data_IF_532493635875
#
_entry.id   IF_532493635875
#
_cell.length_a   1.000
_cell.length_b   1.000
_cell.length_c   1.000
_cell.angle_alpha   90.00
_cell.angle_beta   90.00
_cell.angle_gamma   90.00
#
_symmetry.space_group_name_H-M   'P 1'
#
loop_
_entity.id
_entity.type
_entity.pdbx_description
1 polymer ?
#
# COMPACT_ATOMS: atom_id res chain seq x y z
N UNK A 1 44.54 8.79 -33.03
CA UNK A 1 44.54 9.62 -31.38
C UNK A 1 45.50 8.96 -30.68
N UNK A 2 46.57 9.22 -29.83
CA UNK A 2 47.48 8.34 -28.91
C UNK A 2 46.80 9.37 -27.67
N UNK A 3 45.97 8.54 -26.94
CA UNK A 3 45.59 8.94 -25.66
C UNK A 3 46.91 8.53 -25.03
N UNK A 4 47.30 9.87 -24.21
CA UNK A 4 48.14 9.59 -23.15
C UNK A 4 47.98 8.75 -21.54
N UNK A 5 48.84 8.42 -21.01
CA UNK A 5 48.23 7.24 -19.92
C UNK A 5 47.85 8.54 -19.12
N UNK A 6 48.02 9.88 -18.54
CA UNK A 6 47.67 10.39 -17.83
C UNK A 6 45.91 10.71 -18.28
N UNK A 7 45.48 10.96 -19.05
CA UNK A 7 44.78 10.89 -19.81
C UNK A 7 43.29 10.36 -19.83
N UNK A 8 44.25 8.71 -19.55
CA UNK A 8 43.65 7.43 -19.18
C UNK A 8 43.21 7.52 -18.11
N UNK A 9 43.97 7.29 -16.85
CA UNK A 9 43.95 7.83 -15.42
C UNK A 9 42.80 8.38 -15.27
N UNK A 10 42.99 10.03 -15.79
CA UNK A 10 41.77 10.73 -15.53
C UNK A 10 40.58 10.07 -15.50
N UNK A 11 40.26 9.58 -17.00
CA UNK A 11 39.29 8.82 -17.20
C UNK A 11 38.73 8.26 -16.21
N UNK A 12 39.17 7.44 -16.13
CA UNK A 12 39.11 6.10 -14.97
C UNK A 12 38.78 6.86 -13.53
N UNK A 13 39.57 7.88 -13.06
CA UNK A 13 39.38 8.55 -11.55
C UNK A 13 38.19 9.22 -12.15
N UNK A 14 37.42 9.95 -12.64
CA UNK A 14 36.37 10.67 -12.97
C UNK A 14 34.63 9.58 -13.18
N UNK A 15 35.47 8.23 -14.11
CA UNK A 15 34.42 7.14 -13.49
C UNK A 15 34.38 6.64 -12.22
N UNK A 16 35.07 6.40 -11.84
CA UNK A 16 34.76 5.81 -10.51
C UNK A 16 34.64 7.10 -9.49
N UNK A 17 34.49 8.59 -9.61
CA UNK A 17 34.21 8.99 -8.51
C UNK A 17 32.58 9.26 -9.05
N UNK A 18 32.23 9.35 -10.16
CA UNK A 18 30.50 9.28 -10.77
C UNK A 18 29.82 7.78 -10.44
N UNK A 19 30.42 6.77 -10.27
CA UNK A 19 30.01 5.46 -9.96
C UNK A 19 30.00 5.70 -8.32
N UNK A 20 29.77 6.50 -7.25
CA UNK A 20 30.15 6.27 -6.26
C UNK A 20 29.09 7.28 -5.61
N UNK A 21 28.10 7.69 -6.08
CA UNK A 21 26.93 9.39 -6.15
C UNK A 21 25.96 7.94 -6.66
N UNK A 22 26.23 7.00 -6.94
CA UNK A 22 24.68 5.79 -7.15
C UNK A 22 24.21 5.01 -5.42
N UNK A 23 24.94 5.27 -4.54
CA UNK A 23 24.40 4.93 -3.28
C UNK A 23 23.39 5.43 -2.55
N UNK A 24 22.99 6.42 -2.99
CA UNK A 24 22.00 7.38 -2.50
C UNK A 24 20.54 7.55 -2.92
N UNK A 25 19.95 6.23 -3.24
CA UNK A 25 18.79 5.66 -4.07
C UNK A 25 17.42 5.58 -2.86
N UNK A 26 16.43 6.34 -2.58
CA UNK A 26 15.34 6.00 -1.52
C UNK A 26 14.85 4.29 -2.06
N UNK A 27 14.56 3.65 -1.28
CA UNK A 27 13.85 2.01 -1.32
C UNK A 27 12.73 2.12 -1.94
N UNK A 28 11.67 2.47 -2.69
CA UNK A 28 10.82 2.36 -3.47
C UNK A 28 10.42 1.35 -3.73
N UNK A 29 10.58 -0.32 -3.25
CA UNK A 29 10.15 -1.44 -3.20
C UNK A 29 8.91 -1.75 -2.73
N UNK A 30 8.48 -0.60 -1.64
CA UNK A 30 7.35 -0.83 -0.43
C UNK A 30 5.89 -1.13 -1.78
N UNK A 31 5.46 -2.26 -1.19
CA UNK A 31 4.36 -3.04 -2.20
C UNK A 31 2.63 -1.86 -0.86
N UNK A 32 2.03 -1.50 -2.07
CA UNK A 32 0.45 -0.80 -1.83
C UNK A 32 -0.17 -1.91 -1.80
N UNK A 33 -1.15 -2.01 -0.55
CA UNK A 33 -2.35 -2.68 -0.31
C UNK A 33 -3.24 -2.46 -1.58
N UNK A 34 -4.43 -3.11 -1.95
CA UNK A 34 -5.59 -3.20 -3.21
C UNK A 34 -6.43 -2.23 -1.79
N UNK A 35 -6.35 -1.99 -1.00
CA UNK A 35 -6.75 -1.57 -0.18
C UNK A 35 -6.79 -0.10 0.07
N UNK A 36 -5.64 0.25 -0.31
CA UNK A 36 -4.81 1.91 0.04
C UNK A 36 -5.87 2.65 -1.47
N UNK A 37 -6.51 3.64 -1.09
CA UNK A 37 -7.06 4.94 -1.62
C UNK A 37 -5.78 5.24 -2.57
N UNK A 38 -4.93 5.32 -2.17
CA UNK A 38 -3.53 5.86 -3.25
C UNK A 38 -3.39 5.57 -4.91
N UNK A 39 -3.97 4.03 -5.05
CA UNK A 39 -4.45 3.84 -6.62
C UNK A 39 -5.67 4.76 -7.54
N UNK A 40 -6.54 4.34 -6.32
CA UNK A 40 -7.69 4.93 -7.29
C UNK A 40 -8.16 6.53 -6.93
N UNK A 41 -7.34 7.34 -6.37
CA UNK A 41 -6.71 8.95 -6.15
C UNK A 41 -5.84 9.09 -7.99
N UNK A 42 -4.86 7.84 -8.22
CA UNK A 42 -4.52 8.20 -9.62
C UNK A 42 -5.02 7.88 -10.57
N UNK A 43 -5.98 7.16 -10.52
CA UNK A 43 -7.19 6.74 -11.79
C UNK A 43 -8.13 7.54 -11.86
N UNK A 44 -8.58 8.58 -10.52
CA UNK A 44 -9.06 9.87 -10.61
C UNK A 44 -8.19 11.12 -11.63
N UNK A 45 -7.08 11.41 -11.15
CA UNK A 45 -6.37 12.31 -12.18
C UNK A 45 -6.16 12.04 -13.50
N UNK A 46 -5.86 10.91 -13.69
CA UNK A 46 -6.27 10.29 -14.87
C UNK A 46 -7.18 10.59 -15.90
N UNK A 47 -8.11 10.26 -14.97
CA UNK A 47 -9.39 9.93 -15.97
C UNK A 47 -9.38 11.62 -16.07
N UNK A 48 -9.07 12.76 -15.36
CA UNK A 48 -9.72 14.24 -15.14
C UNK A 48 -8.30 14.56 -16.52
N UNK A 49 -7.64 14.13 -16.56
CA UNK A 49 -6.66 15.04 -17.61
C UNK A 49 -6.98 13.71 -18.97
N UNK A 50 -8.04 13.08 -19.33
CA UNK A 50 -7.97 12.08 -20.41
C UNK A 50 -6.84 11.24 -20.77
N UNK A 51 -6.27 10.56 -19.55
CA UNK A 51 -5.14 9.99 -20.01
C UNK A 51 -5.71 8.28 -20.26
N UNK A 52 -4.97 7.47 -20.65
CA UNK A 52 -5.73 6.08 -20.53
C UNK A 52 -5.53 5.64 -19.00
N UNK A 53 -5.66 4.89 -18.45
CA UNK A 53 -5.57 3.95 -16.99
C UNK A 53 -4.48 3.39 -17.13
N UNK A 54 -3.63 3.31 -15.58
CA UNK A 54 -2.67 2.29 -16.38
C UNK A 54 -3.43 1.14 -15.90
N UNK A 55 -2.31 0.36 -15.58
CA UNK A 55 -2.76 -1.23 -15.30
C UNK A 55 -3.82 -1.47 -14.48
N UNK A 56 -4.34 -2.37 -14.73
CA UNK A 56 -5.65 -2.70 -13.58
C UNK A 56 -5.17 -4.09 -13.08
N UNK A 57 -3.86 -4.59 -12.73
CA UNK A 57 -3.53 -5.96 -12.61
C UNK A 57 -2.29 -5.16 -11.24
N UNK A 58 -3.00 -5.24 -10.30
CA UNK A 58 -2.47 -4.69 -8.75
C UNK A 58 -1.91 -5.75 -8.28
N UNK A 59 -1.37 -5.86 -6.90
CA UNK A 59 -0.69 -4.89 -6.17
C UNK A 59 0.50 -3.86 -6.77
N UNK A 60 0.72 -2.54 -6.36
CA UNK A 60 1.76 -2.07 -7.36
C UNK A 60 3.04 -1.90 -6.10
N UNK A 61 4.03 -1.42 -6.98
CA UNK A 61 5.18 -0.75 -5.61
C UNK A 61 5.12 1.00 -5.84
N UNK A 62 5.49 1.45 -4.87
CA UNK A 62 5.77 2.96 -4.74
C UNK A 62 6.26 3.64 -6.09
N UNK A 63 7.48 2.51 -6.85
CA UNK A 63 8.45 3.35 -7.82
C UNK A 63 6.96 3.13 -9.03
N UNK A 64 6.19 2.28 -9.30
CA UNK A 64 5.23 2.09 -10.46
C UNK A 64 4.16 3.19 -10.07
N UNK A 65 3.78 3.69 -8.60
CA UNK A 65 2.76 4.79 -8.47
C UNK A 65 3.53 5.90 -8.59
N UNK A 66 4.54 6.31 -8.16
CA UNK A 66 5.60 7.36 -8.56
C UNK A 66 5.46 7.42 -10.21
N UNK A 67 6.00 6.51 -11.11
CA UNK A 67 6.25 6.77 -12.56
C UNK A 67 4.68 6.76 -13.39
N UNK A 68 3.29 6.46 -12.67
CA UNK A 68 2.17 6.55 -12.76
C UNK A 68 1.67 8.17 -12.89
N UNK A 69 2.38 8.75 -11.50
CA UNK A 69 2.41 10.10 -11.21
C UNK A 69 3.03 11.02 -11.59
N UNK A 70 3.72 10.56 -12.05
CA UNK A 70 5.00 11.42 -12.81
C UNK A 70 4.40 11.75 -14.70
N UNK A 71 3.18 11.20 -14.72
CA UNK A 71 2.76 11.31 -15.91
C UNK A 71 1.87 12.05 -15.90
N UNK A 72 1.03 12.77 -15.23
CA UNK A 72 0.05 13.84 -15.00
C UNK A 72 0.46 14.94 -15.13
N UNK A 73 -0.11 16.33 -16.01
CA UNK A 73 0.51 17.31 -16.23
C UNK A 73 -0.13 18.25 -14.78
N UNK A 74 0.42 18.60 -13.96
CA UNK A 74 0.36 19.03 -12.74
C UNK A 74 -0.38 20.18 -13.03
N UNK A 75 0.37 21.32 -14.28
CA UNK A 75 -0.34 22.45 -14.79
C UNK A 75 -1.45 22.92 -15.01
N UNK A 76 -2.32 21.60 -15.56
CA UNK A 76 -3.43 21.37 -16.35
C UNK A 76 -4.21 21.33 -15.07
N UNK A 77 -4.00 20.74 -13.84
CA UNK A 77 -5.54 20.30 -12.96
C UNK A 77 -6.06 21.42 -12.34
N UNK A 78 -7.50 21.21 -11.85
CA UNK A 78 -8.17 22.08 -10.96
C UNK A 78 -7.62 21.85 -9.78
N UNK A 79 -8.14 23.25 -8.90
CA UNK A 79 -7.25 23.84 -7.55
C UNK A 79 -7.62 22.26 -6.59
N UNK A 80 -8.50 21.84 -6.99
CA UNK A 80 -9.32 20.14 -6.02
C UNK A 80 -8.45 19.27 -6.36
N UNK A 81 -8.07 18.95 -7.45
CA UNK A 81 -7.08 17.70 -8.24
C UNK A 81 -5.77 18.11 -7.92
N UNK A 82 -5.17 19.22 -7.98
CA UNK A 82 -3.89 19.53 -7.02
C UNK A 82 -3.92 18.73 -5.66
N UNK A 83 -5.04 19.37 -5.09
CA UNK A 83 -4.94 18.54 -3.58
C UNK A 83 -4.83 17.20 -3.66
N UNK A 84 -5.58 16.60 -4.44
CA UNK A 84 -5.33 14.90 -4.35
C UNK A 84 -4.20 14.65 -5.55
N UNK A 85 -3.62 15.02 -5.88
CA UNK A 85 -2.13 14.65 -6.45
C UNK A 85 -0.93 14.93 -4.94
N UNK A 86 -1.22 16.59 -4.67
CA UNK A 86 -0.22 16.49 -3.25
C UNK A 86 -0.68 15.27 -2.11
N UNK A 87 -2.05 14.73 -2.41
CA UNK A 87 -2.53 13.38 -0.78
C UNK A 87 -1.58 12.79 -1.68
N UNK A 88 -1.61 12.04 -3.13
CA UNK A 88 -1.03 10.88 -3.43
C UNK A 88 0.66 10.60 -3.43
N UNK A 89 1.27 12.61 -3.91
CA UNK A 89 2.83 12.52 -3.18
C UNK A 89 3.35 12.34 -1.86
N UNK A 90 2.57 12.74 -0.92
CA UNK A 90 2.67 12.63 0.64
C UNK A 90 2.86 11.29 0.56
N UNK A 91 1.76 10.47 0.05
CA UNK A 91 1.61 8.65 0.59
C UNK A 91 2.59 8.25 0.02
N UNK A 92 3.05 8.93 -1.15
CA UNK A 92 4.36 7.71 -1.75
C UNK A 92 5.63 8.15 -1.30
N UNK A 93 5.75 9.23 -0.45
CA UNK A 93 7.31 10.16 0.03
C UNK A 93 6.98 9.66 1.56
N UNK A 94 6.26 8.58 1.96
CA UNK A 94 6.04 7.61 3.76
C UNK A 94 7.56 7.44 3.98
N UNK A 95 8.37 7.81 4.44
CA UNK A 95 9.32 6.73 5.18
C UNK A 95 9.30 6.27 6.08
N UNK A 96 9.96 4.67 6.12
CA UNK A 96 10.33 3.99 7.54
C UNK A 96 9.45 5.07 8.52
N UNK A 97 9.18 4.75 9.72
CA UNK A 97 8.69 5.27 11.10
C UNK A 97 10.38 5.17 11.45
N UNK A 98 11.38 4.19 11.86
CA UNK A 98 12.69 4.02 11.70
C UNK A 98 13.02 3.60 10.70
N UNK A 99 14.53 4.76 10.19
CA UNK A 99 15.09 4.95 9.45
C UNK A 99 16.75 4.54 10.55
N UNK A 100 17.56 3.26 10.29
CA UNK A 100 18.84 3.54 10.50
C UNK A 100 19.79 2.78 10.03
N UNK A 101 20.79 3.18 9.39
CA UNK A 101 22.11 2.51 8.59
C UNK A 101 21.78 1.53 7.21
N UNK A 102 20.54 1.90 7.13
CA UNK A 102 20.24 1.15 5.44
C UNK A 102 18.83 0.11 5.89
N UNK A 103 18.54 0.24 7.00
CA UNK A 103 17.38 -0.74 7.84
C UNK A 103 16.26 0.04 7.70
N UNK A 104 15.17 0.05 7.26
CA UNK A 104 13.71 0.94 8.10
C UNK A 104 12.88 0.13 8.64
N UNK A 105 12.03 0.42 9.55
CA UNK A 105 11.19 -0.28 9.81
C UNK A 105 9.66 0.57 10.13
N UNK A 106 8.60 0.15 9.78
CA UNK A 106 7.49 0.74 10.19
C UNK A 106 6.04 -0.13 10.61
N UNK A 107 5.54 0.29 11.57
CA UNK A 107 4.26 -0.05 11.93
C UNK A 107 2.93 0.38 12.00
N UNK A 108 2.23 -0.36 11.43
CA UNK A 108 0.81 0.44 11.66
C UNK A 108 -0.58 -0.72 12.59
N UNK A 109 -1.17 0.39 13.24
CA UNK A 109 -2.31 -0.56 14.43
C UNK A 109 -3.89 -0.33 14.01
N UNK A 110 -4.43 -1.05 13.53
CA UNK A 110 -5.93 -0.77 13.23
C UNK A 110 -7.06 -1.04 13.80
N UNK A 111 -7.57 -0.53 14.50
CA UNK A 111 -9.03 -1.36 15.43
C UNK A 111 -10.38 -1.02 14.94
N UNK A 112 -11.11 -1.80 14.47
CA UNK A 112 -12.22 -2.00 14.27
C UNK A 112 -13.11 -2.07 15.17
N UNK A 113 -14.64 -1.56 15.07
CA UNK A 113 -15.79 -2.18 15.57
C UNK A 113 -16.97 -2.31 14.45
N UNK A 114 -17.43 -3.33 14.49
CA UNK A 114 -18.25 -4.31 13.19
C UNK A 114 -19.83 -4.59 13.54
N UNK A 115 -20.36 -4.02 13.63
CA UNK A 115 -22.05 -5.19 14.01
C UNK A 115 -23.31 -4.95 12.76
N UNK A 116 -23.71 -5.75 13.00
CA UNK A 116 -24.68 -6.28 11.92
C UNK A 116 -25.61 -6.54 12.41
N UNK A 117 -26.94 -6.08 11.88
CA UNK A 117 -28.27 -6.49 12.37
C UNK A 117 -29.07 -7.00 11.07
N UNK A 118 -29.91 -7.90 11.19
CA UNK A 118 -31.07 -8.78 10.80
C UNK A 118 -32.62 -8.83 10.90
N UNK A 119 -33.42 -8.72 10.32
CA UNK A 119 -34.66 -9.13 10.63
C UNK A 119 -34.87 -10.11 10.46
N UNK A 120 -34.97 -10.97 9.41
CA UNK A 120 -35.33 -12.17 8.75
C UNK A 120 -34.49 -13.10 9.69
N UNK A 121 -35.15 -14.03 11.08
CA UNK A 121 -34.60 -14.85 11.32
C UNK A 121 -35.29 -16.46 11.38
N UNK A 122 -35.89 -16.34 9.88
CA UNK A 122 -35.97 -18.24 9.48
C UNK A 122 -35.27 -18.43 8.54
N UNK A 123 -35.22 -17.57 7.66
CA UNK A 123 -35.13 -18.11 6.15
C UNK A 123 -33.49 -17.24 5.83
N UNK A 124 -32.81 -16.76 6.20
CA UNK A 124 -31.18 -16.43 6.51
C UNK A 124 -30.25 -16.77 7.56
N UNK A 125 -30.30 -17.74 8.10
CA UNK A 125 -29.60 -18.53 9.40
C UNK A 125 -28.49 -19.23 8.71
N UNK A 126 -27.30 -18.62 9.77
CA UNK A 126 -25.68 -18.94 9.36
C UNK A 126 -25.22 -17.99 8.22
N UNK A 127 -23.74 -18.33 8.17
CA UNK A 127 -22.89 -18.07 7.64
C UNK A 127 -23.26 -17.93 6.22
N UNK A 128 -23.56 -18.61 5.46
CA UNK A 128 -23.77 -19.06 3.73
C UNK A 128 -25.19 -18.27 2.98
N UNK A 129 -25.95 -18.07 4.32
CA UNK A 129 -27.15 -17.08 3.89
C UNK A 129 -27.07 -15.53 3.93
N UNK A 130 -25.73 -15.10 4.38
CA UNK A 130 -25.34 -13.51 4.48
C UNK A 130 -24.88 -13.24 3.20
N UNK A 131 -25.24 -12.39 2.61
CA UNK A 131 -24.48 -11.53 1.74
C UNK A 131 -22.87 -11.23 1.94
N UNK A 132 -23.15 -9.92 3.30
CA UNK A 132 -21.55 -9.96 3.52
C UNK A 132 -21.14 -11.41 4.25
N UNK A 133 -19.85 -11.21 3.28
CA UNK A 133 -19.35 -12.90 3.12
C UNK A 133 -17.97 -12.66 4.29
N UNK A 134 -17.63 -13.63 4.36
CA UNK A 134 -16.57 -13.58 5.96
C UNK A 134 -15.27 -12.94 4.98
N UNK A 135 -14.69 -12.85 3.77
CA UNK A 135 -13.76 -12.48 3.50
C UNK A 135 -13.71 -10.19 3.36
N UNK A 136 -14.93 -9.81 3.35
CA UNK A 136 -15.49 -8.89 3.41
C UNK A 136 -15.96 -8.21 5.21
N UNK A 137 -15.54 -9.11 5.78
CA UNK A 137 -15.32 -9.12 7.69
C UNK A 137 -13.70 -8.08 7.69
N UNK A 138 -14.10 -6.79 8.39
CA UNK A 138 -13.04 -6.12 8.81
C UNK A 138 -12.69 -6.85 10.22
N UNK A 139 -11.05 -7.55 10.26
CA UNK A 139 -10.87 -8.05 11.46
C UNK A 139 -10.83 -6.89 12.59
N UNK A 140 -11.38 -7.23 13.80
CA UNK A 140 -11.20 -6.26 15.21
C UNK A 140 -9.65 -5.98 15.57
N UNK A 141 -9.07 -6.22 15.12
CA UNK A 141 -7.58 -5.74 15.40
C UNK A 141 -6.46 -6.15 14.03
N UNK A 142 -5.81 -5.44 13.57
CA UNK A 142 -4.93 -5.72 12.77
C UNK A 142 -3.19 -4.75 13.51
N UNK A 143 -2.40 -5.49 13.28
CA UNK A 143 -0.75 -5.15 13.83
C UNK A 143 -0.18 -5.11 12.36
N UNK A 144 0.17 -4.37 10.85
CA UNK A 144 0.99 -4.53 10.05
C UNK A 144 2.32 -3.87 10.82
N UNK A 145 3.48 -5.00 10.25
CA UNK A 145 4.76 -4.62 10.12
C UNK A 145 5.27 -4.60 8.70
N UNK A 146 5.94 -3.32 8.65
CA UNK A 146 6.62 -3.36 7.12
C UNK A 146 7.77 -3.19 7.80
N UNK A 147 9.30 -3.67 6.69
CA UNK A 147 10.79 -3.90 6.62
C UNK A 147 11.36 -3.75 5.38
N UNK A 148 12.30 -2.56 6.17
CA UNK A 148 13.47 -2.73 4.39
C UNK A 148 14.78 -2.81 5.01
N UNK A 149 15.11 -4.01 5.17
CA UNK A 149 16.28 -4.85 5.65
C UNK A 149 17.73 -4.33 4.96
N UNK A 150 17.13 -3.58 3.57
CA UNK A 150 18.27 -3.01 2.55
C UNK A 150 17.68 -2.22 1.23
N UNK A 151 17.94 -1.68 0.45
CA UNK A 151 17.71 -0.57 -0.38
C UNK A 151 16.71 -1.82 -1.78
N UNK A 152 17.17 -3.05 -1.69
CA UNK A 152 16.56 -3.79 -2.58
C UNK A 152 15.39 -5.20 -2.45
N UNK A 153 14.94 -4.62 -0.85
CA UNK A 153 13.64 -5.63 0.35
C UNK A 153 13.22 -4.78 0.24
N UNK A 154 11.90 -5.15 0.47
CA UNK A 154 10.98 -5.42 1.28
C UNK A 154 10.35 -6.36 1.66
N UNK A 155 9.72 -6.07 3.15
CA UNK A 155 9.10 -6.81 3.46
C UNK A 155 7.71 -6.69 4.47
N UNK A 156 6.29 -7.17 4.44
CA UNK A 156 5.59 -6.87 4.98
C UNK A 156 4.53 -8.20 5.54
N UNK A 157 4.88 -7.79 7.25
CA UNK A 157 3.92 -8.81 8.00
C UNK A 157 2.81 -8.37 8.51
N UNK A 158 1.57 -8.99 9.01
CA UNK A 158 0.02 -8.38 9.20
C UNK A 158 0.10 -9.80 10.36
N UNK A 159 -0.64 -8.93 11.66
CA UNK A 159 -1.00 -9.98 12.50
C UNK A 159 -2.41 -9.40 12.57
N UNK A 160 -3.30 -10.22 12.62
CA UNK A 160 -4.71 -9.97 12.79
C UNK A 160 -5.66 -10.84 13.45
N UNK A 161 -6.95 -10.03 14.62
CA UNK A 161 -7.25 -10.80 15.33
C UNK A 161 -8.68 -10.24 15.20
N UNK A 162 -9.87 -11.70 14.72
CA UNK A 162 -11.20 -11.40 14.42
C UNK A 162 -11.93 -12.74 13.88
N UNK A 163 -12.93 -12.86 13.54
CA UNK A 163 -13.87 -13.94 13.21
C UNK A 163 -13.25 -14.92 12.51
N UNK A 164 -13.22 -16.09 12.81
CA UNK A 164 -12.81 -17.48 11.79
C UNK A 164 -14.38 -17.67 11.09
N UNK A 165 -14.52 -18.09 9.82
CA UNK A 165 -15.32 -18.99 9.17
C UNK A 165 -15.23 -20.68 10.11
N UNK A 166 -14.66 -21.19 10.66
CA UNK A 166 -14.72 -22.14 11.15
C UNK A 166 -15.84 -22.66 12.28
N UNK A 167 -16.30 -21.48 12.90
CA UNK A 167 -17.22 -21.96 14.12
C UNK A 167 -18.41 -22.57 13.74
N UNK A 168 -18.88 -23.30 14.79
CA UNK A 168 -20.10 -23.88 14.68
C UNK A 168 -21.45 -23.10 14.95
N UNK A 169 -20.99 -21.94 15.88
CA UNK A 169 -21.94 -20.88 15.96
C UNK A 169 -21.51 -19.62 15.67
N UNK A 170 -21.40 -19.44 14.10
CA UNK A 170 -20.48 -18.40 13.35
C UNK A 170 -21.76 -17.16 13.57
N UNK A 171 -20.70 -16.33 12.89
CA UNK A 171 -21.67 -15.35 12.64
C UNK A 171 -22.25 -15.30 11.43
N UNK A 172 -23.80 -14.23 12.31
CA UNK A 172 -24.96 -14.24 11.44
C UNK A 172 -25.70 -15.75 11.51
N UNK A 173 -25.47 -16.47 12.65
CA UNK A 173 -26.34 -17.30 13.51
C UNK A 173 -27.55 -16.59 14.37
N UNK A 174 -27.19 -15.34 14.53
CA UNK A 174 -28.44 -14.49 15.39
C UNK A 174 -28.39 -13.11 14.68
N UNK A 175 -30.00 -13.03 15.21
CA UNK A 175 -30.12 -11.25 14.69
C UNK A 175 -29.50 -10.15 14.71
N UNK A 176 -28.58 -10.61 15.49
CA UNK A 176 -27.22 -9.53 16.01
C UNK A 176 -25.79 -10.19 15.93
N UNK A 177 -25.02 -9.37 15.00
CA UNK A 177 -23.78 -10.37 14.84
C UNK A 177 -21.98 -9.16 14.70
N UNK A 178 -21.56 -9.19 15.26
CA UNK A 178 -20.21 -8.37 15.33
C UNK A 178 -19.16 -9.05 15.21
N UNK A 179 -18.24 -7.99 14.66
CA UNK A 179 -16.89 -8.65 14.55
C UNK A 179 -15.87 -8.98 16.07
N UNK A 180 -16.38 -8.26 17.26
CA UNK A 180 -16.17 -8.38 18.39
C UNK A 180 -16.09 -10.49 18.43
N UNK A 181 -14.94 -10.81 19.59
CA UNK A 181 -14.93 -12.17 19.84
C UNK A 181 -16.43 -12.40 20.63
N UNK A 182 -17.12 -13.05 20.46
CA UNK A 182 -17.97 -13.45 21.37
C UNK A 182 -17.81 -14.75 22.24
N UNK A 183 -16.86 -15.19 22.85
CA UNK A 183 -16.86 -16.23 23.35
C UNK A 183 -17.53 -16.98 24.17
N UNK A 184 -18.35 -18.21 24.25
CA UNK A 184 -19.74 -18.84 24.68
C UNK A 184 -19.65 -19.03 25.99
#
# INVERSE_FOLDING_TARGET
MRTSRKTVVLILAVFLLVSVSAFGSPNQQKIFSLSSDVYEAIEVLYVSQGLSLPSTTGPYSQAELSLMLQKIDVSKLKESLADVYAYVEKQLAVQPKIEGKGIGLSWNFDATLEGYYHTDTTNFLGREAWNYQAINQKPLLTVGLETWPNKNFYGYSEFSVGNTHTLENGFGTTALASNLIVLP
#
